data_IF_792978016619
#
_entry.id   IF_792978016619
#
_cell.length_a   1.000
_cell.length_b   1.000
_cell.length_c   1.000
_cell.angle_alpha   90.00
_cell.angle_beta   90.00
_cell.angle_gamma   90.00
#
_symmetry.space_group_name_H-M   'P 1'
#
loop_
_entity.id
_entity.type
_entity.pdbx_description
1 polymer ?
#
# COMPACT_ATOMS: atom_id res chain seq x y z
N UNK A 1 8.18 12.26 0.76
CA UNK A 1 7.42 11.82 1.17
C UNK A 1 6.93 10.02 1.37
N UNK A 2 7.27 9.53 2.43
CA UNK A 2 7.10 8.01 2.82
C UNK A 2 5.59 7.91 1.83
N UNK A 3 5.37 6.66 1.31
CA UNK A 3 4.08 6.12 1.14
C UNK A 3 3.06 5.72 2.11
N UNK A 4 3.97 5.51 3.37
CA UNK A 4 3.08 5.09 4.59
C UNK A 4 2.58 6.68 5.00
N UNK A 5 3.20 7.49 4.51
CA UNK A 5 3.18 8.76 4.99
C UNK A 5 1.35 9.59 4.33
N UNK A 6 1.51 8.89 3.01
CA UNK A 6 0.66 9.50 2.15
C UNK A 6 -0.74 8.73 2.25
N UNK A 7 -0.27 7.31 2.44
CA UNK A 7 -1.29 6.85 3.04
C UNK A 7 -2.19 7.48 4.11
N UNK A 8 -1.35 7.46 4.90
CA UNK A 8 -1.71 8.02 6.40
C UNK A 8 -2.20 9.25 6.34
N UNK A 9 -2.44 10.21 5.49
CA UNK A 9 -2.94 11.70 5.62
C UNK A 9 -4.35 11.49 5.02
N UNK A 10 -4.65 10.50 4.29
CA UNK A 10 -6.17 10.64 3.63
C UNK A 10 -7.22 11.64 3.36
N UNK A 11 -6.76 13.01 3.29
CA UNK A 11 -7.24 14.00 2.79
C UNK A 11 -8.09 13.95 1.71
N UNK A 12 -7.97 13.64 0.61
CA UNK A 12 -8.27 13.40 -0.13
C UNK A 12 -9.04 12.32 -0.84
N UNK A 13 -9.19 11.16 -0.35
CA UNK A 13 -9.64 9.81 -0.27
C UNK A 13 -11.00 9.90 -0.02
N UNK A 14 -11.79 8.88 -1.16
CA UNK A 14 -13.28 8.89 -0.77
C UNK A 14 -13.04 7.57 0.51
N UNK A 15 -14.22 7.40 1.00
CA UNK A 15 -14.46 6.14 1.57
C UNK A 15 -13.66 4.88 1.85
N UNK A 16 -13.75 4.39 0.70
CA UNK A 16 -13.38 2.89 0.00
C UNK A 16 -12.18 3.39 -0.24
N UNK A 17 -11.27 4.20 -0.16
CA UNK A 17 -10.03 4.89 -0.69
C UNK A 17 -9.64 4.80 1.05
N UNK A 18 -9.97 5.18 1.90
CA UNK A 18 -9.41 5.08 3.23
C UNK A 18 -9.97 4.41 3.59
N UNK A 19 -10.49 3.11 3.45
CA UNK A 19 -10.99 1.80 3.73
C UNK A 19 -9.72 0.88 3.00
N UNK A 20 -9.40 1.40 1.80
CA UNK A 20 -7.95 0.40 1.19
C UNK A 20 -6.61 1.15 2.12
N UNK A 21 -6.58 2.31 2.31
CA UNK A 21 -5.74 2.59 2.67
C UNK A 21 -5.20 2.34 3.86
N UNK A 22 -6.00 2.22 4.74
CA UNK A 22 -6.27 1.58 6.40
C UNK A 22 -5.32 0.28 6.36
N UNK A 23 -6.68 -0.85 5.31
CA UNK A 23 -5.69 -2.13 5.35
C UNK A 23 -4.70 -2.38 4.83
N UNK A 24 -4.28 -1.66 4.11
CA UNK A 24 -2.50 -1.31 3.54
C UNK A 24 -1.59 -1.21 4.71
N UNK A 25 -1.74 -0.39 5.11
CA UNK A 25 -1.08 0.44 6.34
C UNK A 25 -1.34 -0.91 7.67
N UNK A 26 -2.04 -1.23 7.54
CA UNK A 26 -2.76 -3.03 8.88
C UNK A 26 -1.85 -3.60 8.73
N UNK A 27 -1.53 -3.95 7.62
CA UNK A 27 -0.93 -5.56 6.79
C UNK A 27 0.30 -5.56 6.31
N UNK A 28 0.85 -4.02 6.28
CA UNK A 28 2.18 -3.85 5.31
C UNK A 28 2.11 -4.81 4.33
N UNK A 29 3.52 -5.33 4.43
CA UNK A 29 4.28 -6.11 3.43
C UNK A 29 3.09 -7.10 3.26
N UNK A 30 2.06 -7.78 3.86
CA UNK A 30 1.46 -8.81 3.18
C UNK A 30 0.84 -8.26 1.90
N UNK A 31 0.36 -6.93 1.70
CA UNK A 31 -0.32 -6.40 0.81
C UNK A 31 0.43 -7.31 -0.57
N UNK A 32 1.91 -7.88 -0.63
CA UNK A 32 2.31 -8.18 -1.67
C UNK A 32 1.83 -9.54 -2.36
N UNK A 33 0.84 -10.55 -1.38
CA UNK A 33 0.30 -11.46 -1.51
C UNK A 33 -1.42 -10.96 -2.67
N UNK A 34 -1.36 -9.80 -2.46
CA UNK A 34 -2.73 -9.46 -2.81
C UNK A 34 -2.60 -8.99 -4.32
N UNK A 35 -3.61 -9.47 -5.12
CA UNK A 35 -3.58 -8.97 -6.27
C UNK A 35 -4.66 -7.79 -5.74
N UNK A 36 -4.67 -6.93 -7.29
CA UNK A 36 -6.06 -5.68 -7.48
C UNK A 36 -7.15 -5.97 -7.18
N UNK A 37 -7.65 -7.50 -7.90
CA UNK A 37 -9.44 -7.58 -7.46
C UNK A 37 -9.06 -8.64 -6.08
N UNK A 38 -8.09 -9.24 -5.68
CA UNK A 38 -8.42 -10.03 -4.10
C UNK A 38 -8.42 -8.59 -2.82
N UNK A 39 -7.45 -7.44 -2.86
CA UNK A 39 -7.49 -6.34 -2.66
C UNK A 39 -8.90 -5.98 -2.50
N UNK A 40 -9.57 -5.28 -3.54
CA UNK A 40 -10.75 -4.95 -3.29
C UNK A 40 -11.78 -6.30 -2.63
N UNK A 41 -11.76 -7.27 -3.19
CA UNK A 41 -12.60 -7.44 -2.25
C UNK A 41 -12.47 -8.33 -1.04
N UNK A 42 -11.23 -7.88 -0.26
CA UNK A 42 -11.31 -8.43 1.09
C UNK A 42 -11.81 -6.54 2.36
N UNK A 43 -11.16 -5.85 1.37
CA UNK A 43 -11.86 -4.17 1.65
C UNK A 43 -13.39 -3.77 1.64
N UNK A 44 -13.88 -4.61 0.49
CA UNK A 44 -14.94 -4.68 0.26
C UNK A 44 -15.50 -3.32 -0.65
N UNK A 45 -14.48 -3.11 -1.51
CA UNK A 45 -14.04 -1.84 -2.69
C UNK A 45 -14.28 -2.93 -4.16
N UNK A 46 -13.97 -2.12 -4.89
CA UNK A 46 -13.99 -2.14 -6.34
C UNK A 46 -12.51 -2.51 -6.75
N UNK A 47 -12.03 -3.09 -7.60
CA UNK A 47 -10.70 -2.56 -8.54
C UNK A 47 -10.59 -1.69 -8.87
N UNK A 48 -11.49 -1.14 -9.55
CA UNK A 48 -11.21 0.74 -10.06
C UNK A 48 -11.13 1.22 -8.96
N UNK A 49 -11.43 1.10 -7.73
CA UNK A 49 -10.89 2.13 -6.38
C UNK A 49 -9.69 1.82 -6.08
N UNK A 50 -9.23 0.91 -6.16
CA UNK A 50 -7.27 0.20 -6.09
C UNK A 50 -6.80 1.24 -6.67
N UNK A 51 -6.89 1.01 -8.27
CA UNK A 51 -6.09 1.63 -9.01
C UNK A 51 -6.47 3.57 -8.87
N UNK A 52 -7.61 3.98 -8.36
CA UNK A 52 -7.98 5.27 -7.91
C UNK A 52 -6.92 5.26 -7.12
N UNK A 53 -6.94 5.14 -5.73
CA UNK A 53 -6.07 5.16 -4.56
C UNK A 53 -4.92 5.16 -5.22
N UNK A 54 -4.07 4.13 -6.45
CA UNK A 54 -2.90 4.12 -6.60
C UNK A 54 -2.51 5.38 -7.02
N UNK A 55 -3.48 5.72 -7.82
CA UNK A 55 -2.96 6.53 -8.67
C UNK A 55 -2.89 8.24 -8.28
N UNK A 56 -3.57 8.00 -7.48
CA UNK A 56 -3.63 9.56 -6.48
C UNK A 56 -2.43 9.23 -5.71
N UNK A 57 -1.96 8.19 -5.39
CA UNK A 57 -0.75 8.28 -4.69
C UNK A 57 0.93 8.51 -5.47
N UNK A 58 0.22 8.86 -7.04
CA UNK A 58 1.10 9.24 -7.99
C UNK A 58 1.85 7.95 -8.64
N UNK A 59 1.19 6.80 -8.67
CA UNK A 59 1.59 5.58 -9.19
C UNK A 59 0.66 5.28 -10.55
N UNK A 60 1.27 4.52 -11.18
CA UNK A 60 0.45 3.82 -12.34
C UNK A 60 -0.19 2.75 -12.34
N UNK A 61 -0.27 2.25 -11.37
CA UNK A 61 -1.03 1.13 -10.87
C UNK A 61 -1.26 0.40 -9.73
N UNK A 62 -1.51 -0.81 -9.53
CA UNK A 62 -1.43 -1.21 -8.15
C UNK A 62 -0.26 -2.12 -7.96
N UNK A 63 0.49 -2.56 -9.43
CA UNK A 63 1.67 -3.26 -9.29
C UNK A 63 2.88 -2.53 -9.00
N UNK A 64 3.19 -0.90 -9.59
CA UNK A 64 3.55 -0.10 -9.65
C UNK A 64 3.70 0.32 -8.04
N UNK A 65 2.63 0.68 -7.41
CA UNK A 65 2.44 1.21 -5.90
C UNK A 65 3.28 -0.14 -5.10
N UNK A 66 2.56 -1.44 -5.53
CA UNK A 66 3.31 -2.76 -4.84
C UNK A 66 4.38 -3.18 -4.32
N UNK A 67 5.10 -3.07 -5.64
CA UNK A 67 6.44 -2.94 -5.72
C UNK A 67 7.64 -1.93 -4.93
N UNK A 68 6.65 -0.25 -4.96
CA UNK A 68 7.67 0.81 -4.39
C UNK A 68 7.21 0.80 -3.19
N UNK A 69 6.04 0.33 -2.84
CA UNK A 69 5.64 -0.12 -1.25
C UNK A 69 6.42 -1.28 -0.27
N UNK A 70 6.63 -2.28 -0.80
CA UNK A 70 7.24 -3.25 -0.30
C UNK A 70 8.98 -3.04 -0.57
N UNK A 71 9.31 -1.89 -1.37
CA UNK A 71 10.59 -1.43 -1.49
C UNK A 71 10.94 -1.02 0.00
N UNK A 72 9.81 0.17 0.31
CA UNK A 72 10.01 0.92 0.92
C UNK A 72 9.90 0.20 2.58
N UNK A 73 8.78 -0.96 2.45
CA UNK A 73 8.95 -1.20 4.02
C UNK A 73 10.42 -2.04 4.16
N UNK A 74 10.82 -3.24 3.14
CA UNK A 74 12.05 -3.69 3.27
C UNK A 74 13.16 -3.10 3.53
N UNK A 75 13.55 -1.78 3.34
CA UNK A 75 14.35 -0.14 3.40
C UNK A 75 14.29 -0.14 4.79
N UNK A 76 13.02 -0.28 5.64
CA UNK A 76 12.86 0.42 7.06
C UNK A 76 13.60 -1.38 7.86
N UNK A 77 12.71 -2.00 7.75
CA UNK A 77 12.91 -3.52 7.77
C UNK A 77 14.48 -4.20 8.07
N UNK A 78 14.97 -3.64 6.50
CA UNK A 78 16.15 -4.77 6.22
C UNK A 78 17.05 -3.89 7.45
N UNK A 79 17.29 -2.92 6.92
CA UNK A 79 17.81 -1.91 8.67
C UNK A 79 18.15 -2.56 9.51
N UNK A 80 17.29 -3.20 10.25
CA UNK A 80 17.84 -3.72 11.49
C UNK A 80 18.15 -4.99 11.26
N UNK A 81 17.58 -5.47 9.68
CA UNK A 81 17.99 -7.25 9.71
C UNK A 81 19.11 -7.12 9.02
N UNK A 82 20.06 -6.03 8.73
CA UNK A 82 21.63 -6.25 8.06
C UNK A 82 21.87 -6.29 9.16
N UNK A 83 21.48 -5.60 10.28
CA UNK A 83 22.56 -5.37 12.23
C UNK A 83 22.46 -6.64 12.30
N UNK A 84 21.50 -7.77 12.54
CA UNK A 84 21.48 -8.62 12.96
C UNK A 84 21.85 -9.56 11.96
N UNK A 85 22.11 -9.69 11.37
CA UNK A 85 23.40 -10.75 10.26
C UNK A 85 24.75 -10.63 10.16
N UNK A 86 25.12 -9.26 10.82
CA UNK A 86 26.74 -8.89 10.85
C UNK A 86 26.80 -9.04 12.64
#
# INVERSE_FOLDING_TARGET
MLIVDKLALQEKLSEGEKTLAAYILAHGMEIAKYSTRSLAEVTYTSPPTVLRLCKKLGFSGFDDFKQNFMRELEYQIGRASCRERV
#
